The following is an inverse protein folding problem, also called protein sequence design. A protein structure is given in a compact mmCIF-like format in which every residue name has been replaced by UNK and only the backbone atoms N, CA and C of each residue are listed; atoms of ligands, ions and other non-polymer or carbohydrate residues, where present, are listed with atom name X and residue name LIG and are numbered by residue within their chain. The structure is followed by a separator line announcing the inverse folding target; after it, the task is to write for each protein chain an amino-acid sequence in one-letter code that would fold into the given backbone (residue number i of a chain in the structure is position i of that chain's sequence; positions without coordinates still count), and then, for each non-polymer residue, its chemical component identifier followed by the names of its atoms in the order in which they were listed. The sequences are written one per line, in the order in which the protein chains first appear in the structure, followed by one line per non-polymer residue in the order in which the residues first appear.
data_IF_517249419475
#
_entry.id   IF_517249419475
#
_cell.length_a   1.000
_cell.length_b   1.000
_cell.length_c   1.000
_cell.angle_alpha   90.00
_cell.angle_beta   90.00
_cell.angle_gamma   90.00
#
_symmetry.space_group_name_H-M   'P 1'
#
loop_
_entity.id
_entity.type
_entity.pdbx_description
1 polymer ?
#
# COMPACT_ATOMS: atom_id res chain seq x y z
N UNK A 1 75.01 38.19 -32.77
CA UNK A 1 75.12 38.46 -31.83
C UNK A 1 74.31 39.80 -31.42
N UNK A 2 73.67 39.82 -30.33
CA UNK A 2 73.26 41.26 -29.96
C UNK A 2 71.75 41.42 -30.18
N UNK A 3 70.85 40.87 -29.44
CA UNK A 3 70.09 41.83 -28.18
C UNK A 3 69.31 43.10 -28.46
N UNK A 4 67.88 42.71 -28.18
CA UNK A 4 67.17 44.08 -27.51
C UNK A 4 65.38 43.25 -27.84
N UNK A 5 65.06 42.61 -26.75
CA UNK A 5 63.92 43.77 -25.83
C UNK A 5 63.28 44.27 -26.12
N UNK A 6 61.87 43.99 -26.03
CA UNK A 6 60.49 44.97 -26.20
C UNK A 6 59.90 44.54 -24.95
N UNK A 7 59.53 46.00 -24.67
CA UNK A 7 59.05 45.68 -23.07
C UNK A 7 57.53 45.88 -23.54
N UNK A 8 56.67 45.58 -22.17
CA UNK A 8 55.43 45.22 -21.92
C UNK A 8 54.67 46.60 -22.16
N UNK A 9 53.20 46.32 -22.29
CA UNK A 9 51.69 47.07 -22.19
C UNK A 9 50.65 46.21 -21.44
N UNK A 10 50.30 46.05 -20.39
CA UNK A 10 49.66 45.24 -19.80
C UNK A 10 48.16 45.77 -19.94
N UNK A 11 47.07 44.63 -20.58
CA UNK A 11 45.59 44.93 -20.42
C UNK A 11 44.98 44.93 -19.49
N UNK A 12 44.28 45.86 -18.99
CA UNK A 12 43.25 45.67 -17.65
C UNK A 12 41.96 45.10 -18.22
N UNK A 13 41.57 44.26 -17.28
CA UNK A 13 40.30 43.14 -16.85
C UNK A 13 39.64 44.24 -16.14
N UNK A 14 38.77 44.56 -16.18
CA UNK A 14 37.46 44.87 -15.51
C UNK A 14 35.89 43.69 -15.72
N UNK A 15 35.93 43.23 -14.41
CA UNK A 15 35.01 42.07 -14.12
C UNK A 15 33.59 43.38 -13.75
N UNK A 16 32.42 43.50 -14.63
CA UNK A 16 31.05 43.86 -14.16
C UNK A 16 30.53 42.88 -13.61
N UNK A 17 30.42 42.83 -12.30
CA UNK A 17 29.58 42.46 -10.96
C UNK A 17 28.29 42.53 -11.10
N UNK A 18 27.36 41.62 -11.37
CA UNK A 18 25.50 41.83 -11.46
C UNK A 18 25.48 40.98 -10.62
N UNK A 19 25.29 41.27 -9.95
CA UNK A 19 24.32 40.53 -8.20
C UNK A 19 22.81 41.02 -8.27
N UNK A 20 21.48 39.71 -8.52
CA UNK A 20 20.79 39.10 -7.66
C UNK A 20 19.24 40.27 -7.75
N UNK A 21 18.63 39.28 -8.39
CA UNK A 21 17.14 39.03 -7.98
C UNK A 21 17.32 37.27 -8.05
N UNK A 22 17.76 37.05 -6.72
CA UNK A 22 17.08 35.46 -6.82
C UNK A 22 15.58 35.09 -6.61
N UNK A 23 15.03 35.31 -7.70
CA UNK A 23 13.53 34.92 -7.26
C UNK A 23 13.47 33.52 -6.44
N UNK A 24 13.08 33.27 -5.67
CA UNK A 24 12.43 32.00 -4.83
C UNK A 24 11.46 31.42 -5.70
N UNK A 25 11.84 30.86 -6.84
CA UNK A 25 11.37 29.75 -7.42
C UNK A 25 10.49 28.99 -6.39
N UNK A 26 9.62 28.77 -5.65
CA UNK A 26 8.95 27.70 -4.90
C UNK A 26 9.12 27.12 -5.56
N UNK A 27 9.78 26.06 -5.75
CA UNK A 27 9.66 24.63 -6.25
C UNK A 27 7.84 23.81 -6.29
N UNK A 28 7.41 24.23 -7.06
CA UNK A 28 6.59 23.26 -7.29
C UNK A 28 7.12 21.89 -7.92
N UNK A 29 7.06 20.45 -7.74
CA UNK A 29 7.37 19.97 -7.77
C UNK A 29 6.92 19.50 -9.79
N UNK A 30 7.81 19.04 -10.65
CA UNK A 30 7.09 18.86 -11.86
C UNK A 30 6.22 17.63 -12.06
N UNK A 31 5.02 18.21 -12.92
CA UNK A 31 4.41 16.06 -13.41
C UNK A 31 3.21 16.49 -12.93
N UNK A 32 2.27 16.99 -12.12
CA UNK A 32 0.79 16.73 -11.96
C UNK A 32 0.03 17.94 -12.29
N UNK A 33 -1.46 17.68 -12.31
CA UNK A 33 -1.83 18.50 -12.80
C UNK A 33 -3.23 19.06 -11.80
N UNK A 34 -2.93 20.13 -10.85
CA UNK A 34 -3.95 20.13 -10.12
C UNK A 34 -4.67 21.58 -10.38
N UNK A 35 -4.86 21.90 -11.72
CA UNK A 35 -5.34 23.13 -12.36
C UNK A 35 -6.50 22.06 -13.17
N UNK A 36 -7.98 22.78 -12.71
CA UNK A 36 -8.99 21.60 -13.28
C UNK A 36 -9.15 22.23 -14.87
N UNK A 37 -8.20 23.56 -15.36
CA UNK A 37 -8.75 23.86 -16.35
C UNK A 37 -7.92 23.23 -17.21
N UNK A 38 -6.76 22.31 -16.87
CA UNK A 38 -6.19 22.00 -17.58
C UNK A 38 -6.14 20.13 -17.61
N UNK A 39 -7.59 19.79 -17.34
CA UNK A 39 -7.69 18.77 -17.38
C UNK A 39 -8.10 18.69 -18.61
N UNK A 40 -7.81 17.85 -19.63
CA UNK A 40 -8.41 17.28 -20.86
C UNK A 40 -9.85 16.83 -21.34
N UNK A 41 -10.37 17.24 -22.53
CA UNK A 41 -12.09 16.45 -22.59
C UNK A 41 -11.58 14.62 -22.70
N UNK A 42 -12.66 14.28 -21.86
CA UNK A 42 -12.20 12.44 -22.18
C UNK A 42 -13.90 11.99 -22.37
N UNK A 43 -14.01 11.10 -22.61
CA UNK A 43 -14.93 10.23 -22.76
C UNK A 43 -14.82 9.03 -21.46
N UNK A 44 -15.67 8.59 -21.14
CA UNK A 44 -15.89 6.78 -20.04
C UNK A 44 -16.50 6.21 -20.81
N UNK A 45 -15.78 5.08 -21.00
CA UNK A 45 -16.64 3.84 -21.59
C UNK A 45 -17.57 3.28 -20.51
N UNK A 46 -19.17 3.40 -21.12
CA UNK A 46 -20.18 3.01 -20.77
C UNK A 46 -20.38 1.45 -19.85
N UNK A 47 -20.39 1.44 -18.45
CA UNK A 47 -20.24 0.25 -17.46
C UNK A 47 -21.44 -0.45 -17.95
N UNK A 48 -22.50 -0.07 -18.01
CA UNK A 48 -23.94 -0.71 -18.63
C UNK A 48 -24.04 -1.09 -20.39
N UNK A 49 -22.89 -0.77 -20.50
CA UNK A 49 -22.56 -1.39 -22.41
C UNK A 49 -22.34 -2.62 -22.42
N UNK A 50 -22.72 -3.75 -23.24
CA UNK A 50 -21.53 -4.81 -23.30
C UNK A 50 -20.92 -4.89 -24.39
N UNK A 51 -19.89 -5.78 -24.42
CA UNK A 51 -18.46 -5.63 -25.40
C UNK A 51 -19.39 -5.53 -26.71
N UNK A 52 -20.84 -6.00 -27.16
CA UNK A 52 -21.36 -5.94 -28.26
C UNK A 52 -22.05 -5.10 -28.38
N UNK A 53 -22.05 -3.85 -27.72
CA UNK A 53 -22.60 -2.33 -28.18
C UNK A 53 -24.01 -2.76 -27.56
N UNK A 54 -24.66 -3.70 -26.92
CA UNK A 54 -25.75 -3.92 -26.71
C UNK A 54 -26.19 -2.99 -24.60
N UNK A 55 -27.12 -2.79 -24.94
CA UNK A 55 -27.09 -1.89 -23.51
C UNK A 55 -27.61 -2.98 -22.16
N UNK A 56 -27.41 -2.71 -21.12
CA UNK A 56 -27.55 -3.64 -19.72
C UNK A 56 -28.63 -2.81 -19.31
N UNK A 57 -29.56 -3.96 -19.20
CA UNK A 57 -30.87 -3.23 -19.01
C UNK A 57 -31.27 -3.61 -17.50
N UNK A 58 -30.62 -4.73 -16.87
CA UNK A 58 -30.82 -5.44 -15.45
C UNK A 58 -30.02 -5.55 -15.18
N UNK A 59 -30.21 -5.81 -13.22
CA UNK A 59 -29.26 -6.46 -12.44
C UNK A 59 -28.82 -8.18 -12.96
N UNK A 60 -30.01 -8.87 -13.66
CA UNK A 60 -29.26 -10.15 -13.88
C UNK A 60 -28.48 -10.62 -15.45
N UNK A 61 -29.04 -8.97 -16.11
CA UNK A 61 -27.85 -9.54 -17.28
C UNK A 61 -26.12 -8.78 -16.93
N UNK A 62 -26.45 -7.75 -15.67
CA UNK A 62 -25.02 -7.14 -15.26
C UNK A 62 -24.38 -8.21 -14.46
N UNK A 63 -25.34 -9.00 -13.70
CA UNK A 63 -24.58 -10.36 -12.78
C UNK A 63 -24.13 -11.80 -13.34
N UNK A 64 -24.94 -11.88 -14.51
CA UNK A 64 -24.63 -13.31 -15.51
C UNK A 64 -23.55 -12.70 -16.26
N UNK A 65 -23.60 -11.81 -17.01
CA UNK A 65 -22.41 -11.16 -17.73
C UNK A 65 -21.38 -10.38 -18.03
N UNK A 66 -22.22 -8.91 -18.03
CA UNK A 66 -21.26 -7.69 -17.94
C UNK A 66 -20.34 -8.02 -17.00
N UNK A 67 -20.79 -8.48 -15.48
CA UNK A 67 -19.49 -8.22 -14.82
C UNK A 67 -18.31 -9.47 -14.66
N UNK A 68 -18.27 -10.11 -16.03
CA UNK A 68 -17.43 -11.74 -16.66
C UNK A 68 -16.75 -10.41 -17.28
N UNK A 69 -17.68 -9.83 -18.09
CA UNK A 69 -16.53 -8.87 -19.59
C UNK A 69 -15.73 -7.87 -18.47
N UNK A 70 -15.99 -7.41 -17.74
CA UNK A 70 -15.77 -6.28 -17.42
C UNK A 70 -14.12 -6.70 -16.39
N UNK A 71 -14.31 -7.76 -15.40
CA UNK A 71 -13.69 -8.27 -15.07
C UNK A 71 -12.31 -9.11 -16.09
N UNK A 72 -12.73 -9.36 -17.06
CA UNK A 72 -11.91 -9.77 -18.06
C UNK A 72 -10.90 -9.07 -18.41
N UNK A 73 -11.54 -7.83 -19.21
CA UNK A 73 -11.03 -6.34 -18.84
C UNK A 73 -9.55 -6.41 -18.02
N UNK A 74 -9.74 -6.32 -16.72
CA UNK A 74 -8.80 -6.04 -15.92
C UNK A 74 -7.73 -6.94 -15.63
N UNK A 75 -8.56 -8.40 -15.75
CA UNK A 75 -7.30 -9.72 -15.81
C UNK A 75 -6.77 -9.13 -16.78
N UNK A 76 -6.66 -8.82 -17.67
CA UNK A 76 -6.07 -8.87 -19.57
C UNK A 76 -5.12 -7.71 -19.61
N UNK A 77 -5.63 -6.72 -18.78
CA UNK A 77 -5.30 -5.03 -19.40
C UNK A 77 -4.72 -4.46 -18.82
N UNK A 78 -4.94 -4.88 -16.73
CA UNK A 78 -4.89 -3.81 -15.69
C UNK A 78 -4.09 -4.75 -14.63
N UNK A 79 -4.23 -5.76 -14.40
CA UNK A 79 -4.31 -6.80 -12.98
C UNK A 79 -3.36 -7.91 -13.19
N UNK A 80 -3.64 -8.21 -14.45
CA UNK A 80 -2.91 -9.96 -14.56
C UNK A 80 -4.08 -11.34 -13.87
N UNK A 81 -3.86 -12.21 -14.55
CA UNK A 81 -4.20 -13.62 -14.37
C UNK A 81 -4.01 -13.71 -13.05
N UNK A 82 -5.08 -14.53 -11.52
CA UNK A 82 -4.75 -15.23 -10.41
C UNK A 82 -3.72 -16.45 -11.24
N UNK A 83 -3.39 -16.96 -10.90
CA UNK A 83 -2.64 -18.68 -10.89
C UNK A 83 -3.91 -19.68 -10.75
N UNK A 84 -3.99 -20.10 -11.36
CA UNK A 84 -5.18 -21.46 -11.39
C UNK A 84 -4.72 -22.45 -10.41
N UNK A 85 -3.39 -22.70 -9.86
CA UNK A 85 -3.48 -23.92 -8.68
C UNK A 85 -2.72 -22.75 -7.41
N UNK A 86 -3.87 -22.17 -7.13
CA UNK A 86 -3.28 -21.24 -5.85
C UNK A 86 -3.65 -22.34 -4.52
N UNK A 87 -2.65 -22.64 -4.00
CA UNK A 87 -2.02 -23.67 -3.27
C UNK A 87 -3.19 -23.22 -1.92
N UNK A 88 -3.29 -24.77 -0.99
CA UNK A 88 -4.13 -24.75 0.25
C UNK A 88 -3.62 -23.80 1.47
N UNK A 89 -4.46 -23.33 2.17
CA UNK A 89 -3.90 -22.29 2.99
C UNK A 89 -3.83 -22.96 4.29
N UNK A 90 -2.97 -23.52 4.66
CA UNK A 90 -2.70 -23.85 6.69
C UNK A 90 -2.79 -22.84 7.11
N UNK A 91 -3.54 -22.89 8.28
CA UNK A 91 -3.40 -21.99 9.74
C UNK A 91 -2.81 -22.66 10.84
N UNK A 92 -2.15 -21.70 11.36
CA UNK A 92 -1.33 -21.81 13.03
C UNK A 92 -1.89 -20.79 13.84
N UNK A 93 -2.98 -20.84 15.10
CA UNK A 93 -2.82 -19.95 15.96
C UNK A 93 -1.31 -19.79 16.66
N UNK A 94 -0.91 -18.87 16.62
CA UNK A 94 -0.09 -17.99 17.35
C UNK A 94 0.17 -18.03 18.98
N UNK A 95 -0.97 -17.33 18.71
CA UNK A 95 -1.23 -16.59 20.07
C UNK A 95 -2.45 -16.15 20.28
N UNK A 96 -2.79 -16.46 21.64
CA UNK A 96 -4.46 -15.52 22.19
C UNK A 96 -4.66 -15.13 23.24
N UNK A 97 -4.85 -14.15 23.39
CA UNK A 97 -5.72 -13.26 24.59
C UNK A 97 -6.62 -13.08 24.55
N UNK A 98 -7.50 -13.39 25.45
CA UNK A 98 -9.09 -12.99 26.34
C UNK A 98 -9.23 -11.87 26.62
N UNK A 99 -8.09 -11.20 27.11
CA UNK A 99 -7.77 -10.14 27.61
C UNK A 99 -7.50 -8.93 26.64
N UNK A 100 -7.21 -8.98 25.77
CA UNK A 100 -7.10 -7.91 25.01
C UNK A 100 -7.36 -6.30 25.21
N UNK A 101 -7.16 -5.24 24.61
CA UNK A 101 -7.58 -3.55 24.33
C UNK A 101 -8.47 -3.43 26.24
N UNK A 102 -7.49 -3.93 26.58
CA UNK A 102 -8.29 -3.28 28.18
C UNK A 102 -9.73 -4.61 28.81
N UNK A 103 -9.57 -5.61 28.56
CA UNK A 103 -10.35 -6.62 28.43
C UNK A 103 -11.58 -6.60 27.31
N UNK A 104 -11.68 -5.70 26.60
CA UNK A 104 -13.00 -5.50 26.05
C UNK A 104 -13.11 -6.81 24.41
N UNK A 105 -11.83 -7.21 24.49
CA UNK A 105 -11.46 -8.36 22.99
C UNK A 105 -10.83 -9.48 22.79
N UNK A 106 -10.92 -10.34 22.96
CA UNK A 106 -10.21 -11.45 21.93
C UNK A 106 -9.32 -11.19 20.98
N UNK A 107 -7.92 -11.26 21.37
CA UNK A 107 -6.58 -11.17 20.56
C UNK A 107 -6.36 -12.41 19.83
N UNK A 108 -6.04 -12.61 18.64
CA UNK A 108 -5.74 -14.09 18.46
C UNK A 108 -4.75 -13.44 17.16
N UNK A 109 -3.58 -14.28 16.83
CA UNK A 109 -2.37 -14.10 16.03
C UNK A 109 -2.18 -15.46 15.16
N UNK A 110 -2.24 -15.06 14.25
CA UNK A 110 -2.78 -16.26 13.07
C UNK A 110 -2.08 -16.61 11.98
N UNK A 111 -1.05 -17.39 11.81
CA UNK A 111 0.10 -17.82 10.65
C UNK A 111 -0.84 -18.34 9.99
N UNK A 112 -0.47 -17.55 8.36
CA UNK A 112 -1.56 -18.58 7.14
C UNK A 112 -0.32 -18.40 6.10
N UNK A 113 0.12 -19.99 6.03
CA UNK A 113 0.85 -20.91 5.16
C UNK A 113 0.70 -20.85 3.68
N UNK A 114 0.57 -20.65 2.76
CA UNK A 114 0.63 -19.98 1.55
C UNK A 114 1.33 -20.81 0.41
N UNK A 115 1.30 -22.29 0.98
CA UNK A 115 1.75 -23.21 0.62
C UNK A 115 1.76 -24.71 1.14
N UNK A 116 2.84 -24.73 2.04
CA UNK A 116 3.32 -25.69 2.80
C UNK A 116 3.64 -25.50 4.12
N UNK A 117 2.92 -26.15 5.41
CA UNK A 117 2.89 -25.49 6.29
C UNK A 117 4.33 -25.85 6.66
N UNK A 118 4.57 -24.86 7.72
CA UNK A 118 6.28 -24.56 8.65
C UNK A 118 7.27 -23.65 7.18
N UNK A 119 6.34 -23.36 5.78
CA UNK A 119 7.34 -23.29 5.23
C UNK A 119 6.90 -21.78 4.31
N UNK A 120 7.63 -21.21 3.98
CA UNK A 120 7.59 -19.58 3.47
C UNK A 120 7.28 -19.88 2.03
N UNK A 121 5.99 -18.96 1.65
CA UNK A 121 5.25 -17.70 1.68
C UNK A 121 4.77 -18.32 3.31
N UNK A 122 4.34 -17.11 4.40
CA UNK A 122 3.42 -16.73 4.98
C UNK A 122 2.87 -15.49 5.31
N UNK A 123 1.88 -15.59 5.79
CA UNK A 123 1.31 -14.18 6.40
C UNK A 123 0.97 -14.16 7.72
N UNK A 124 0.80 -13.43 8.61
CA UNK A 124 -0.01 -12.96 10.15
C UNK A 124 -0.90 -12.00 9.91
N UNK A 125 -1.99 -12.63 10.07
CA UNK A 125 -3.03 -12.39 10.26
C UNK A 125 -3.36 -11.72 11.92
N UNK A 126 -3.49 -10.37 12.22
CA UNK A 126 -3.96 -9.93 13.47
C UNK A 126 -5.55 -9.79 13.25
N UNK A 127 -5.69 -10.27 14.65
CA UNK A 127 -7.60 -10.28 14.97
C UNK A 127 -8.13 -9.83 16.32
N UNK A 128 -8.37 -8.50 16.40
CA UNK A 128 -9.48 -8.61 17.45
C UNK A 128 -11.11 -8.49 17.35
N UNK A 129 -11.51 -9.33 18.02
CA UNK A 129 -13.03 -9.27 18.21
C UNK A 129 -13.04 -9.31 20.05
N UNK A 130 -14.95 -8.59 19.60
CA UNK A 130 -15.58 -8.35 20.92
C UNK A 130 -15.38 -9.84 21.76
N UNK A 131 -15.05 -9.85 23.06
CA UNK A 131 -15.09 -10.81 24.05
C UNK A 131 -16.31 -11.18 24.54
N UNK A 132 -17.62 -10.77 24.61
CA UNK A 132 -18.71 -10.94 25.07
C UNK A 132 -19.56 -11.63 24.08
N UNK A 133 -19.23 -11.40 22.76
CA UNK A 133 -19.87 -12.02 21.98
C UNK A 133 -20.58 -12.94 21.88
N UNK A 134 -21.96 -13.52 21.86
CA UNK A 134 -22.30 -14.94 21.61
C UNK A 134 -22.59 -15.47 20.18
N UNK A 135 -22.53 -14.44 19.90
CA UNK A 135 -22.62 -15.26 18.21
C UNK A 135 -21.61 -14.79 17.38
N UNK A 136 -21.48 -15.49 16.08
CA UNK A 136 -20.46 -14.51 15.25
C UNK A 136 -20.73 -12.72 15.18
N UNK A 137 -19.81 -12.26 14.70
CA UNK A 137 -19.54 -10.63 14.25
C UNK A 137 -19.10 -10.59 13.04
N UNK A 138 -19.66 -9.92 12.78
CA UNK A 138 -19.15 -8.97 11.07
C UNK A 138 -17.37 -8.20 11.64
N UNK A 139 -16.76 -9.16 10.46
CA UNK A 139 -15.33 -8.49 10.71
C UNK A 139 -15.11 -7.23 9.83
N UNK A 140 -14.16 -6.34 9.59
CA UNK A 140 -13.81 -5.41 8.59
C UNK A 140 -12.48 -5.80 8.56
N UNK A 141 -12.11 -6.17 7.40
CA UNK A 141 -10.26 -6.81 7.14
C UNK A 141 -9.71 -6.17 6.24
N UNK A 142 -8.64 -5.60 6.42
CA UNK A 142 -7.55 -4.72 5.56
C UNK A 142 -6.17 -5.31 5.14
N UNK A 143 -5.20 -4.90 4.63
CA UNK A 143 -3.96 -5.07 4.48
C UNK A 143 -3.67 -3.96 5.25
N UNK A 144 -2.60 -3.75 6.32
CA UNK A 144 -1.70 -2.70 6.82
C UNK A 144 0.14 -2.47 6.22
N UNK A 145 0.13 -1.50 6.04
CA UNK A 145 0.97 -0.90 5.22
C UNK A 145 2.47 -1.12 5.80
N UNK A 146 2.56 -1.55 7.16
CA UNK A 146 3.84 -0.98 8.03
C UNK A 146 3.63 -2.21 9.28
N UNK A 147 3.26 -3.51 9.07
CA UNK A 147 3.64 -4.81 9.96
C UNK A 147 2.44 -4.41 10.67
N UNK A 148 1.77 -5.47 11.68
CA UNK A 148 0.55 -5.53 12.42
C UNK A 148 0.87 -4.78 13.80
N UNK A 149 2.19 -5.00 14.31
CA UNK A 149 2.61 -3.89 15.74
C UNK A 149 2.38 -2.14 15.30
N UNK A 150 2.24 -1.80 14.04
CA UNK A 150 2.03 -0.43 14.46
C UNK A 150 0.61 0.02 14.20
N UNK A 151 -0.26 -1.13 13.88
CA UNK A 151 -1.91 -0.80 13.74
C UNK A 151 -2.30 -1.08 15.61
N UNK A 152 -1.99 -1.09 16.45
CA UNK A 152 -2.29 -0.72 17.41
C UNK A 152 -1.40 -0.24 18.27
N UNK A 153 -0.92 0.20 19.36
CA UNK A 153 -0.15 0.14 20.88
C UNK A 153 -0.18 -1.16 21.50
N UNK A 154 -1.12 -1.90 21.56
CA UNK A 154 -0.81 -3.49 21.87
C UNK A 154 0.65 -4.17 21.99
N UNK A 155 1.70 -4.13 23.17
CA UNK A 155 2.53 -4.85 22.98
C UNK A 155 3.06 -5.79 22.91
N UNK A 156 2.30 -7.24 22.75
CA UNK A 156 1.92 -8.34 22.81
C UNK A 156 1.67 -8.64 21.08
N UNK A 157 1.04 -7.64 20.12
CA UNK A 157 1.25 -8.04 19.05
C UNK A 157 2.87 -8.34 18.43
N UNK A 158 3.22 -8.77 17.89
CA UNK A 158 4.19 -9.58 17.32
C UNK A 158 4.98 -8.92 16.26
N UNK A 159 6.13 -7.84 16.85
CA UNK A 159 6.59 -7.25 15.98
C UNK A 159 7.43 -8.14 14.95
N UNK A 160 7.63 -7.36 13.31
CA UNK A 160 8.16 -8.02 12.21
C UNK A 160 9.10 -6.31 12.06
N UNK A 161 10.14 -7.17 11.71
CA UNK A 161 11.42 -6.03 10.87
C UNK A 161 10.47 -5.92 9.35
N UNK A 162 10.38 -5.25 8.69
CA UNK A 162 9.94 -5.14 7.08
C UNK A 162 11.29 -4.44 6.10
N UNK A 163 11.20 -4.97 4.85
CA UNK A 163 12.39 -4.23 3.42
C UNK A 163 11.36 -3.25 3.12
N UNK A 164 12.81 -2.37 3.28
CA UNK A 164 11.84 -0.95 2.77
C UNK A 164 12.95 -0.82 1.29
N UNK A 165 12.59 -1.67 0.44
CA UNK A 165 13.86 -1.67 -1.22
C UNK A 165 15.00 -2.76 -0.19
N UNK A 166 16.34 -2.08 -0.02
CA UNK A 166 17.21 -3.04 0.30
C UNK A 166 17.63 -2.67 1.62
N UNK A 167 16.82 -1.74 2.40
CA UNK A 167 16.96 -1.55 4.09
C UNK A 167 15.85 -2.09 5.17
N UNK A 168 16.43 -2.41 6.01
CA UNK A 168 15.34 -3.36 7.00
C UNK A 168 15.17 -2.50 8.06
N UNK A 169 13.86 -2.06 8.15
CA UNK A 169 13.04 -1.04 8.97
C UNK A 169 12.12 -1.44 10.00
N UNK A 170 12.66 -0.99 11.36
CA UNK A 170 11.91 -1.62 12.11
C UNK A 170 10.49 -0.21 12.68
N UNK A 171 9.35 -0.55 12.60
CA UNK A 171 8.29 0.64 12.68
C UNK A 171 8.23 0.98 14.63
N UNK A 172 7.82 1.54 14.65
CA UNK A 172 6.98 2.01 15.87
C UNK A 172 5.49 1.36 16.23
N UNK A 173 5.67 1.04 17.12
CA UNK A 173 4.37 0.12 17.68
C UNK A 173 3.39 1.14 17.41
N UNK A 174 2.35 0.95 17.01
CA UNK A 174 0.84 2.06 17.71
C UNK A 174 0.82 3.11 16.29
N UNK A 175 2.71 3.04 15.83
CA UNK A 175 2.31 4.31 14.80
C UNK A 175 1.34 4.92 13.62
N UNK A 176 0.63 3.78 13.44
CA UNK A 176 -0.32 3.81 12.38
C UNK A 176 -2.00 3.58 13.42
N UNK A 177 -1.82 3.30 14.53
CA UNK A 177 -3.35 3.14 14.79
C UNK A 177 -4.50 3.93 14.86
N UNK A 178 -4.26 5.36 14.60
CA UNK A 178 -5.06 6.45 14.35
C UNK A 178 -6.10 5.96 13.08
N UNK A 179 -5.67 5.19 12.38
CA UNK A 179 -6.06 4.67 11.02
C UNK A 179 -7.04 3.39 11.24
N UNK A 180 -6.46 2.47 12.31
CA UNK A 180 -7.39 1.08 12.77
C UNK A 180 -8.32 1.22 13.28
N UNK A 181 -8.12 2.32 14.66
CA UNK A 181 -9.11 2.63 15.38
C UNK A 181 -9.68 1.00 16.16
N UNK A 182 -9.11 0.01 16.70
CA UNK A 182 -9.24 -1.27 16.76
C UNK A 182 -10.54 -1.04 18.00
N UNK A 183 -9.91 -0.09 19.01
CA UNK A 183 -10.84 -0.11 20.01
C UNK A 183 -12.43 0.34 20.22
N UNK A 184 -12.39 0.95 18.81
CA UNK A 184 -13.79 1.42 18.31
C UNK A 184 -15.12 0.57 17.72
N UNK A 185 -14.00 -0.04 16.64
CA UNK A 185 -14.29 -1.12 15.98
C UNK A 185 -15.23 -2.16 16.98
N UNK A 186 -14.20 -2.82 18.19
CA UNK A 186 -14.74 -3.51 19.33
C UNK A 186 -15.78 -3.11 19.77
N UNK A 187 -15.67 -2.15 20.35
CA UNK A 187 -16.56 -1.02 20.83
C UNK A 187 -18.06 -1.11 19.99
N UNK A 188 -17.99 -1.20 19.06
CA UNK A 188 -19.03 -0.99 17.89
C UNK A 188 -19.54 -2.57 17.44
N UNK A 189 -19.18 -3.52 18.47
CA UNK A 189 -19.69 -5.06 17.89
C UNK A 189 -19.20 -5.60 16.60
N UNK A 190 -18.28 -5.14 16.43
CA UNK A 190 -17.52 -5.57 15.26
C UNK A 190 -15.75 -5.96 15.33
N UNK A 191 -15.34 -7.46 15.05
CA UNK A 191 -14.27 -7.10 14.53
C UNK A 191 -13.57 -6.50 13.74
N UNK A 192 -11.61 -6.47 13.76
CA UNK A 192 -11.38 -6.18 12.86
C UNK A 192 -10.15 -6.89 13.18
N UNK A 193 -9.86 -7.06 11.51
CA UNK A 193 -8.33 -7.99 11.07
C UNK A 193 -7.55 -7.44 9.95
N UNK A 194 -6.14 -7.80 10.33
CA UNK A 194 -5.18 -6.99 9.64
C UNK A 194 -4.17 -7.81 9.20
N UNK A 195 -3.24 -7.73 7.87
CA UNK A 195 -2.57 -8.29 7.58
C UNK A 195 -1.22 -7.28 7.31
N UNK A 196 0.07 -7.89 7.65
CA UNK A 196 1.06 -6.93 6.33
C UNK A 196 0.77 -7.18 4.93
N UNK A 197 0.81 -6.32 4.41
CA UNK A 197 0.64 -6.62 2.69
C UNK A 197 1.95 -6.93 1.95
N UNK A 198 3.63 -6.81 2.94
CA UNK A 198 4.21 -7.40 2.46
C UNK A 198 5.06 -8.36 2.90
N UNK A 199 3.96 -9.44 3.62
CA UNK A 199 4.06 -10.96 3.82
C UNK A 199 3.61 -11.29 2.40
N UNK A 200 2.90 -11.22 1.38
CA UNK A 200 2.21 -11.30 0.71
C UNK A 200 3.48 -10.76 -1.02
N UNK A 201 3.34 -9.51 -1.12
CA UNK A 201 4.48 -8.95 -1.85
C UNK A 201 5.06 -8.16 -1.60
N UNK A 202 6.25 -7.54 -1.33
CA UNK A 202 7.15 -6.05 -0.40
C UNK A 202 6.80 -5.53 -1.65
N UNK A 203 6.46 -4.41 -1.97
CA UNK A 203 5.90 -3.38 -2.41
C UNK A 203 7.67 -2.20 -2.87
N UNK A 204 8.35 -2.90 -3.64
CA UNK A 204 9.47 -2.42 -4.41
C UNK A 204 9.62 -2.70 -5.77
N UNK A 205 10.15 -2.31 -6.42
CA UNK A 205 10.48 -3.05 -8.28
C UNK A 205 11.34 -4.03 -7.78
N UNK A 206 11.81 -5.34 -7.76
CA UNK A 206 12.45 -6.64 -7.90
C UNK A 206 12.29 -7.24 -9.10
N UNK A 207 11.44 -7.10 -9.71
CA UNK A 207 11.19 -7.65 -11.13
C UNK A 207 10.01 -9.18 -11.10
N UNK A 208 9.70 -9.45 -10.22
CA UNK A 208 8.51 -9.84 -10.00
C UNK A 208 9.50 -11.28 -9.28
N UNK A 209 10.02 -11.13 -8.05
CA UNK A 209 11.09 -12.36 -8.09
C UNK A 209 10.77 -13.13 -6.51
N UNK A 210 10.12 -12.23 -5.74
CA UNK A 210 9.45 -13.10 -4.36
C UNK A 210 7.90 -12.49 -4.65
N UNK A 211 7.37 -12.25 -5.41
CA UNK A 211 6.09 -12.54 -5.65
C UNK A 211 5.32 -13.13 -7.16
#
# INVERSE_FOLDING_TARGET
MMTKRFQMLTAAFIPLLVAGIAGSAAGQTPGFNYDESKVPDYKLPDPLVFNSGKAVTSAKQWTSKRRGEVLELFRNEVYGRQPKDAPRLYSEELERSENALGGIAIRRQIRLYLGRRGEQPYMDLLVYQPNDAKKAVPVFMGPNFRGNHTTDHDPAIHAKEYHQGQSVVMEKRGEKAHRWQAELVVKSGFAVATVYYGDIDPDFDDNWKNG
#
